data_IF_982645200908
#
_entry.id   IF_982645200908
#
_cell.length_a   1.000
_cell.length_b   1.000
_cell.length_c   1.000
_cell.angle_alpha   90.00
_cell.angle_beta   90.00
_cell.angle_gamma   90.00
#
_symmetry.space_group_name_H-M   'P 1'
#
loop_
_entity.id
_entity.type
_entity.pdbx_description
1 polymer ?
#
# COMPACT_ATOMS: atom_id res chain seq x y z
N UNK A 1 11.68 2.86 -17.23
CA UNK A 1 11.83 2.44 -16.29
C UNK A 1 11.41 1.63 -15.19
N UNK A 2 11.97 0.94 -14.70
CA UNK A 2 10.75 0.56 -12.71
C UNK A 2 10.79 2.21 -12.63
N UNK A 3 9.46 1.35 -11.65
CA UNK A 3 8.77 2.48 -11.18
C UNK A 3 9.11 3.64 -10.35
N UNK A 4 9.19 4.89 -10.26
CA UNK A 4 9.54 5.83 -9.17
C UNK A 4 8.33 5.54 -8.14
N UNK A 5 9.05 5.57 -6.95
CA UNK A 5 8.33 5.78 -5.87
C UNK A 5 8.07 7.65 -4.81
N UNK A 6 7.21 7.70 -5.00
CA UNK A 6 6.82 8.92 -3.88
C UNK A 6 6.21 8.39 -2.67
N UNK A 7 6.63 8.94 -1.81
CA UNK A 7 6.02 9.24 -0.13
C UNK A 7 5.55 10.46 -0.12
N UNK A 8 4.09 10.67 0.19
CA UNK A 8 3.23 11.77 0.58
C UNK A 8 2.77 12.07 2.25
N UNK A 9 2.98 12.53 2.44
CA UNK A 9 2.18 12.88 4.34
C UNK A 9 1.42 13.74 3.89
N UNK A 10 -0.17 13.58 4.65
CA UNK A 10 -1.11 14.75 4.61
C UNK A 10 -0.56 15.47 6.23
N UNK A 11 -1.07 16.30 6.08
CA UNK A 11 -0.69 17.38 7.47
C UNK A 11 -0.95 16.62 8.89
N UNK A 12 0.17 16.76 9.61
CA UNK A 12 -0.01 15.50 10.86
C UNK A 12 0.48 14.33 10.79
N UNK A 13 0.87 13.79 9.29
CA UNK A 13 1.11 12.13 9.56
C UNK A 13 2.55 11.94 9.07
N UNK A 14 2.95 11.13 9.77
CA UNK A 14 4.41 10.72 9.65
C UNK A 14 4.47 9.16 9.30
N UNK A 15 6.06 8.90 8.56
CA UNK A 15 6.10 7.36 8.93
C UNK A 15 7.61 7.22 9.02
N UNK A 16 7.44 5.84 9.99
CA UNK A 16 8.97 5.48 10.34
C UNK A 16 9.97 5.14 8.88
N UNK A 17 10.91 5.26 9.34
CA UNK A 17 12.50 4.61 7.98
C UNK A 17 11.56 5.04 6.96
N UNK A 18 11.28 6.34 6.51
CA UNK A 18 10.37 6.26 5.05
C UNK A 18 11.50 5.67 4.12
N UNK A 19 13.06 5.95 3.90
CA UNK A 19 13.15 5.83 2.92
C UNK A 19 13.62 3.95 2.69
N UNK A 20 13.77 3.38 3.91
CA UNK A 20 13.35 1.70 3.99
C UNK A 20 11.78 1.58 3.27
N UNK A 21 10.77 2.16 3.09
CA UNK A 21 9.53 1.74 3.02
C UNK A 21 9.39 2.53 1.51
N UNK A 22 10.01 3.33 1.34
CA UNK A 22 10.22 3.62 -0.14
C UNK A 22 11.20 2.44 -1.03
N UNK A 23 12.16 2.04 -0.39
CA UNK A 23 13.23 0.81 -1.02
C UNK A 23 12.33 -0.45 -1.12
N UNK A 24 11.50 -0.90 -0.20
CA UNK A 24 10.89 -1.76 -0.37
C UNK A 24 9.14 -1.74 -1.40
N UNK A 25 8.89 -1.14 -1.67
CA UNK A 25 8.25 0.12 -2.70
C UNK A 25 8.57 -0.16 -3.88
N UNK A 26 10.13 -0.14 -4.26
CA UNK A 26 10.66 -0.01 -5.28
C UNK A 26 10.84 -1.38 -5.88
N UNK A 27 11.48 -2.20 -4.57
CA UNK A 27 11.52 -4.06 -4.70
C UNK A 27 10.53 -4.81 -5.25
N UNK A 28 9.75 -4.33 -4.39
CA UNK A 28 7.94 -4.50 -5.71
C UNK A 28 7.69 -4.39 -6.38
N UNK A 29 8.02 -2.95 -7.10
CA UNK A 29 7.86 -2.63 -8.37
C UNK A 29 8.65 -3.40 -9.24
N UNK A 30 10.21 -3.29 -9.38
CA UNK A 30 11.21 -3.84 -9.59
C UNK A 30 10.96 -5.52 -10.22
N UNK A 31 10.58 -6.32 -9.07
CA UNK A 31 10.00 -7.73 -8.82
C UNK A 31 9.23 -8.43 -9.74
N UNK A 32 7.60 -7.24 -9.89
CA UNK A 32 6.72 -7.23 -10.32
C UNK A 32 6.88 -6.71 -11.91
N UNK A 33 7.38 -5.92 -12.34
CA UNK A 33 7.47 -5.35 -13.71
C UNK A 33 6.73 -3.98 -14.06
N UNK A 34 6.38 -3.30 -12.70
CA UNK A 34 5.06 -1.97 -12.80
C UNK A 34 6.39 -0.72 -13.12
N UNK A 35 5.75 -0.30 -14.18
CA UNK A 35 5.96 0.62 -14.69
C UNK A 35 5.41 2.20 -14.28
N UNK A 36 6.11 3.21 -14.42
CA UNK A 36 5.56 4.09 -14.28
C UNK A 36 5.83 5.15 -12.41
N UNK A 37 5.11 6.00 -12.62
CA UNK A 37 5.46 6.52 -10.64
C UNK A 37 3.93 6.00 -9.86
N UNK A 38 4.31 5.74 -8.64
CA UNK A 38 3.44 5.55 -7.98
C UNK A 38 3.57 6.56 -6.47
N UNK A 39 2.40 6.85 -6.16
CA UNK A 39 2.60 7.79 -4.91
C UNK A 39 2.06 6.82 -3.46
N UNK A 40 2.40 6.96 -2.34
CA UNK A 40 2.30 6.33 -1.30
C UNK A 40 1.76 7.65 -0.42
N UNK A 41 0.38 7.46 0.03
CA UNK A 41 0.07 9.09 0.61
C UNK A 41 -0.40 8.22 1.74
N UNK A 42 0.66 8.58 3.46
CA UNK A 42 0.18 8.47 4.58
C UNK A 42 -0.90 9.46 4.89
N UNK A 43 -2.61 8.97 5.46
CA UNK A 43 -3.09 9.86 5.88
C UNK A 43 -3.71 9.37 6.92
N UNK A 44 -4.90 10.21 7.25
CA UNK A 44 -5.80 9.97 8.37
C UNK A 44 -6.91 9.31 7.74
N UNK A 45 -7.77 8.26 8.91
CA UNK A 45 -9.09 7.71 8.89
C UNK A 45 -9.60 8.44 8.35
N UNK A 46 -10.03 9.89 8.24
CA UNK A 46 -10.97 10.93 7.64
C UNK A 46 -10.89 10.51 6.56
N UNK A 47 -9.68 10.80 5.71
CA UNK A 47 -9.37 11.00 4.48
C UNK A 47 -9.46 9.13 3.65
N UNK A 48 -9.06 8.18 4.39
CA UNK A 48 -9.29 6.97 3.78
C UNK A 48 -10.60 6.74 3.62
N UNK A 49 -11.47 6.67 4.55
CA UNK A 49 -13.13 6.95 4.62
C UNK A 49 -13.45 7.70 3.20
N UNK A 50 -12.85 8.94 3.19
CA UNK A 50 -13.81 9.63 2.52
C UNK A 50 -13.42 8.97 0.96
N UNK A 51 -12.32 8.79 0.68
CA UNK A 51 -12.16 7.79 -0.47
C UNK A 51 -12.67 6.69 -0.82
N UNK A 52 -12.78 6.03 0.31
CA UNK A 52 -13.13 4.76 0.33
C UNK A 52 -14.96 4.98 -0.59
N UNK A 53 -15.38 6.09 0.65
CA UNK A 53 -16.66 6.31 -0.11
C UNK A 53 -17.38 6.66 -1.50
N UNK A 54 -15.87 7.74 -2.13
CA UNK A 54 -16.27 8.11 -2.93
C UNK A 54 -16.26 7.06 -4.18
N UNK A 55 -14.65 6.59 -4.09
CA UNK A 55 -14.75 5.41 -5.05
C UNK A 55 -14.99 4.12 -5.06
N UNK A 56 -15.39 3.79 -4.04
CA UNK A 56 -16.05 1.94 -3.83
C UNK A 56 -17.71 2.33 -3.14
N UNK A 57 -17.92 3.34 -2.60
CA UNK A 57 -19.11 3.40 -2.14
C UNK A 57 -19.72 2.81 -0.95
N UNK A 58 -18.13 2.69 -0.22
CA UNK A 58 -18.01 2.25 0.79
C UNK A 58 -17.59 3.00 2.03
N UNK A 59 -18.43 3.32 3.07
CA UNK A 59 -18.24 4.56 3.56
C UNK A 59 -18.12 3.73 5.46
N UNK A 60 -16.30 3.65 5.13
CA UNK A 60 -16.00 3.23 6.30
C UNK A 60 -14.53 3.20 6.10
N UNK A 61 -13.33 3.13 7.39
CA UNK A 61 -12.15 3.37 7.08
C UNK A 61 -12.04 2.00 6.62
N UNK A 62 -10.42 1.46 6.27
CA UNK A 62 -9.79 0.46 5.70
C UNK A 62 -8.05 1.24 5.88
N UNK A 63 -7.44 -0.01 6.20
CA UNK A 63 -5.58 0.12 6.29
C UNK A 63 -5.91 1.09 5.12
N UNK A 64 -5.51 0.23 3.65
CA UNK A 64 -5.02 0.72 2.93
C UNK A 64 -5.73 0.95 1.48
N UNK A 65 -6.06 1.61 0.40
CA UNK A 65 -6.84 1.61 -0.82
C UNK A 65 -5.88 1.79 -1.52
N UNK A 66 -5.65 1.16 -2.96
CA UNK A 66 -5.26 1.45 -3.59
C UNK A 66 -5.48 1.80 -5.04
N UNK A 67 -5.43 2.54 -5.78
CA UNK A 67 -5.73 2.85 -6.88
C UNK A 67 -5.21 3.07 -8.38
N UNK A 68 -5.01 2.16 -9.27
CA UNK A 68 -4.17 1.93 -10.35
C UNK A 68 -4.87 3.03 -11.57
N UNK A 69 -3.88 3.58 -12.47
CA UNK A 69 -3.83 4.75 -13.46
C UNK A 69 -3.27 4.32 -14.63
N UNK A 70 -4.05 4.40 -15.72
CA UNK A 70 -3.58 4.19 -17.12
C UNK A 70 -3.16 4.94 -18.03
N UNK A 71 -2.12 6.12 -16.88
CA UNK A 71 -1.57 6.96 -17.90
C UNK A 71 0.04 7.02 -18.13
N UNK A 72 0.99 6.97 -19.15
CA UNK A 72 1.58 6.92 -19.69
C UNK A 72 2.60 6.32 -18.41
N UNK A 73 3.06 7.73 -17.53
CA UNK A 73 4.01 8.04 -16.71
C UNK A 73 3.74 7.65 -15.30
N UNK A 74 2.11 7.14 -14.82
CA UNK A 74 1.94 7.21 -13.29
C UNK A 74 0.88 5.57 -13.39
N UNK A 75 1.41 5.29 -12.62
CA UNK A 75 0.85 3.77 -12.37
C UNK A 75 0.05 3.71 -11.10
N UNK A 76 0.02 4.50 -9.97
CA UNK A 76 -1.53 4.93 -9.62
C UNK A 76 -0.86 5.21 -7.85
N UNK A 77 -1.72 5.46 -6.68
CA UNK A 77 -1.69 5.97 -5.66
C UNK A 77 -2.37 4.63 -4.78
N UNK A 78 -1.19 4.52 -3.47
CA UNK A 78 -1.74 4.09 -2.39
C UNK A 78 -2.18 5.04 -1.22
N UNK A 79 -2.95 4.81 -0.45
CA UNK A 79 -3.85 5.76 0.74
C UNK A 79 -3.42 4.53 1.91
N UNK A 80 -2.47 5.15 2.35
CA UNK A 80 -2.33 4.26 3.79
C UNK A 80 -3.12 4.72 5.48
N UNK A 81 -3.84 4.44 5.67
CA UNK A 81 -4.26 5.26 7.22
C UNK A 81 -3.66 4.55 8.02
N UNK A 82 -2.78 5.80 8.69
CA UNK A 82 -1.65 5.63 9.78
C UNK A 82 -2.32 5.49 11.03
N UNK A 83 -3.25 6.17 11.34
CA UNK A 83 -3.70 5.56 12.65
C UNK A 83 -4.42 4.07 12.72
N UNK A 84 -5.28 3.83 11.47
CA UNK A 84 -5.45 2.80 11.61
C UNK A 84 -4.67 1.85 11.32
N UNK A 85 -3.46 1.77 10.89
CA UNK A 85 -2.32 0.98 10.54
C UNK A 85 -1.76 0.40 12.59
N UNK A 86 -1.71 1.57 12.93
CA UNK A 86 -1.18 1.83 14.86
C UNK A 86 -2.36 0.82 15.46
N UNK A 87 -3.11 1.05 15.47
CA UNK A 87 -4.73 0.21 16.18
C UNK A 87 -4.23 -1.00 15.67
N UNK A 88 -4.47 -1.76 14.51
CA UNK A 88 -4.34 -3.18 14.11
C UNK A 88 -2.76 -4.18 14.19
N UNK A 89 -1.66 -3.19 14.25
CA UNK A 89 -0.66 -3.95 14.85
C UNK A 89 -0.24 -4.84 15.83
N UNK A 90 -0.69 -4.41 16.42
CA UNK A 90 -0.71 -5.11 18.10
C UNK A 90 -1.69 -6.33 17.79
N UNK A 91 -2.88 -6.38 17.46
CA UNK A 91 -4.08 -7.34 16.75
C UNK A 91 -3.45 -8.39 16.27
N UNK A 92 -1.95 -7.96 15.43
CA UNK A 92 -1.30 -9.67 14.79
C UNK A 92 0.07 -9.61 14.95
N UNK A 93 0.58 -9.38 16.25
CA UNK A 93 1.38 -9.43 17.48
C UNK A 93 2.26 -8.93 16.34
N UNK A 94 2.00 -7.65 16.08
CA UNK A 94 3.06 -7.22 14.59
C UNK A 94 3.10 -5.48 15.51
N UNK A 95 4.80 -4.82 14.47
CA UNK A 95 5.12 -4.12 15.29
C UNK A 95 4.30 -3.00 14.45
N UNK A 96 4.08 -1.14 14.49
CA UNK A 96 3.52 -0.25 13.81
C UNK A 96 4.68 -0.35 12.46
N UNK A 97 5.67 -0.47 12.76
CA UNK A 97 6.86 -0.04 11.29
C UNK A 97 6.40 -1.48 10.27
N UNK A 98 6.25 -2.83 11.34
CA UNK A 98 6.45 -3.71 10.30
C UNK A 98 4.97 -4.09 9.72
N UNK A 99 4.01 -2.91 10.24
CA UNK A 99 2.27 -3.37 9.38
C UNK A 99 2.38 -2.64 8.45
N UNK A 100 3.15 -1.28 8.30
CA UNK A 100 3.49 -0.08 7.25
C UNK A 100 4.03 -1.27 6.15
N UNK A 101 4.77 -2.09 6.52
CA UNK A 101 5.53 -2.74 5.51
C UNK A 101 4.66 -3.61 4.86
N UNK A 102 4.28 -4.12 5.63
CA UNK A 102 2.71 -5.24 5.07
C UNK A 102 1.84 -4.46 4.15
N UNK A 103 1.10 -3.13 4.22
CA UNK A 103 0.44 -2.31 3.93
C UNK A 103 1.06 -2.11 2.84
N UNK A 104 2.22 -1.28 2.83
CA UNK A 104 3.11 -0.95 1.54
C UNK A 104 3.34 -2.01 0.08
N UNK A 105 4.03 -3.50 1.02
CA UNK A 105 4.00 -4.58 -0.27
C UNK A 105 2.29 -4.80 -0.47
N UNK A 106 1.39 -5.14 0.37
CA UNK A 106 -0.12 -5.22 -0.29
C UNK A 106 -0.54 -4.13 -1.06
N UNK A 107 -0.53 -2.96 -0.73
CA UNK A 107 -0.75 -1.93 -2.10
C UNK A 107 -0.54 -2.12 -3.33
N UNK A 108 1.52 -2.37 -3.25
CA UNK A 108 1.96 -2.25 -4.43
C UNK A 108 1.60 -3.64 -5.29
N UNK A 109 1.17 -4.67 -4.76
CA UNK A 109 0.68 -5.76 -4.94
C UNK A 109 -0.53 -5.64 -5.87
N UNK A 110 -1.58 -5.34 -5.67
CA UNK A 110 -2.98 -4.64 -5.86
C UNK A 110 -2.57 -3.77 -7.40
N UNK A 111 -1.52 -2.91 -6.96
CA UNK A 111 -1.37 -2.02 -8.51
C UNK A 111 -0.70 -3.22 -9.54
N UNK A 112 -0.30 -4.23 -9.05
CA UNK A 112 0.07 -5.33 -10.21
C UNK A 112 -0.49 -6.26 -10.58
N UNK A 113 -1.79 -5.87 -10.29
CA UNK A 113 -2.82 -6.50 -10.56
C UNK A 113 -3.35 -7.90 -9.87
N UNK A 114 -2.46 -7.92 -8.67
CA UNK A 114 -2.98 -9.45 -7.50
C UNK A 114 -4.23 -8.74 -6.65
N UNK A 115 -4.96 -9.99 -6.70
CA UNK A 115 -6.19 -9.69 -5.73
C UNK A 115 -6.70 -10.99 -5.04
N UNK A 116 -7.05 -10.69 -3.83
CA UNK A 116 -6.97 -11.22 -3.17
C UNK A 116 -8.55 -12.11 -2.90
N UNK A 117 -9.30 -11.89 -3.73
CA UNK A 117 -11.31 -11.58 -3.38
C UNK A 117 -11.37 -13.14 -3.81
N UNK A 118 -10.19 -13.81 -4.90
CA UNK A 118 -10.70 -15.19 -5.29
C UNK A 118 -9.59 -16.19 -4.35
N UNK A 119 -9.94 -17.42 -3.90
CA UNK A 119 -8.90 -18.64 -3.33
C UNK A 119 -7.33 -18.59 -3.88
N UNK A 120 -7.72 -19.03 -5.15
CA UNK A 120 -5.64 -18.74 -5.89
C UNK A 120 -5.24 -17.80 -6.06
N UNK A 121 -5.89 -16.47 -6.49
CA UNK A 121 -5.53 -15.27 -5.95
C UNK A 121 -5.03 -15.06 -4.67
N UNK A 122 -5.80 -15.39 -3.56
CA UNK A 122 -5.73 -15.37 -2.10
C UNK A 122 -4.20 -15.42 -1.90
N UNK A 123 -4.18 -17.15 -2.34
CA UNK A 123 -2.59 -17.89 -2.30
C UNK A 123 -1.54 -17.08 -2.72
N UNK A 124 -1.84 -16.59 -3.86
CA UNK A 124 -0.58 -16.45 -4.71
C UNK A 124 -0.36 -15.06 -4.14
N UNK A 125 -1.28 -14.18 -3.92
CA UNK A 125 -0.85 -12.56 -3.52
C UNK A 125 -0.25 -13.30 -2.00
N UNK A 126 -0.34 -13.88 -1.15
CA UNK A 126 0.07 -14.18 0.00
C UNK A 126 1.71 -14.51 0.02
N UNK A 127 1.25 -15.33 -1.23
CA UNK A 127 3.28 -15.56 -1.44
C UNK A 127 3.74 -14.78 -1.78
N UNK A 128 3.41 -13.66 -2.52
CA UNK A 128 4.84 -12.70 -2.84
C UNK A 128 4.46 -11.90 -2.02
N UNK A 129 3.24 -11.59 -0.71
CA UNK A 129 3.64 -10.71 0.30
C UNK A 129 4.58 -11.60 1.23
N UNK A 130 4.55 -12.35 1.29
CA UNK A 130 5.56 -13.79 1.93
C UNK A 130 7.17 -13.07 1.61
N UNK A 131 7.03 -13.40 0.21
CA UNK A 131 8.76 -13.08 -0.79
C UNK A 131 9.23 -11.69 -0.42
N UNK A 132 8.51 -10.97 0.03
CA UNK A 132 8.88 -9.47 -0.69
C UNK A 132 8.68 -9.01 1.32
N UNK A 133 8.68 -9.75 2.23
CA UNK A 133 8.42 -9.08 3.27
C UNK A 133 9.60 -9.70 4.05
N UNK A 134 10.39 -10.61 3.67
CA UNK A 134 11.23 -11.66 3.85
C UNK A 134 12.65 -11.03 4.24
N UNK A 135 12.86 -9.70 3.83
CA UNK A 135 14.12 -9.27 3.25
C UNK A 135 14.14 -8.72 4.64
#
# INVERSE_FOLDING_TARGET
MAGQIALLYEEGQKAPRPLELSKLAKTVAKGEKLQGRVEIVFCSDETVRARNKEYRGLDKVTDVLSFGWEEDDFAGEIFIANPQAKRQAPRWNNTYYNELRRLVVHGMLHLCGHDHMKVGERKTMREKEDLYLKG
#
